data_IF_746282781902
#
_entry.id   IF_746282781902
#
_cell.length_a   1.000
_cell.length_b   1.000
_cell.length_c   1.000
_cell.angle_alpha   90.00
_cell.angle_beta   90.00
_cell.angle_gamma   90.00
#
_symmetry.space_group_name_H-M   'P 1'
#
loop_
_entity.id
_entity.type
_entity.pdbx_description
1 polymer ?
#
# COMPACT_ATOMS: atom_id res chain seq x y z
N UNK A 1 13.17 -51.39 -20.48
CA UNK A 1 12.54 -50.02 -20.89
C UNK A 1 12.15 -49.78 -19.46
N UNK A 2 12.91 -48.64 -19.05
CA UNK A 2 12.68 -48.17 -17.82
C UNK A 2 12.24 -47.02 -17.54
N UNK A 3 11.10 -46.96 -17.01
CA UNK A 3 10.40 -45.56 -16.86
C UNK A 3 11.09 -45.02 -14.83
N UNK A 4 11.54 -44.02 -15.69
CA UNK A 4 12.48 -43.24 -14.01
C UNK A 4 11.35 -42.89 -13.44
N UNK A 5 10.88 -43.63 -12.04
CA UNK A 5 10.02 -42.74 -11.56
C UNK A 5 11.07 -41.77 -11.09
N UNK A 6 9.80 -40.14 -10.56
CA UNK A 6 10.81 -39.06 -10.33
C UNK A 6 11.20 -39.62 -8.86
N UNK A 7 12.36 -39.94 -8.64
CA UNK A 7 13.01 -39.64 -7.22
C UNK A 7 13.31 -38.37 -6.96
N UNK A 8 12.30 -38.56 -5.52
CA UNK A 8 12.28 -37.36 -4.33
C UNK A 8 12.76 -35.99 -4.42
N UNK A 9 11.32 -35.15 -5.09
CA UNK A 9 11.05 -34.22 -4.52
C UNK A 9 10.72 -33.34 -3.07
N UNK A 10 10.45 -34.71 -2.38
CA UNK A 10 10.04 -34.38 -1.13
C UNK A 10 11.63 -33.77 -0.52
N UNK A 11 12.74 -34.49 -0.23
CA UNK A 11 13.37 -34.21 0.19
C UNK A 11 13.97 -32.22 -0.03
N UNK A 12 14.19 -32.08 -1.53
CA UNK A 12 14.04 -30.82 -1.90
C UNK A 12 13.14 -29.65 -0.95
N UNK A 13 11.83 -30.15 -1.01
CA UNK A 13 10.87 -29.37 -0.20
C UNK A 13 11.40 -29.32 1.54
N UNK A 14 11.71 -30.32 1.80
CA UNK A 14 12.19 -30.31 3.35
C UNK A 14 13.56 -29.71 3.75
N UNK A 15 14.21 -29.58 2.61
CA UNK A 15 15.46 -28.88 3.05
C UNK A 15 15.25 -27.43 2.78
N UNK A 16 14.43 -26.87 2.50
CA UNK A 16 14.36 -25.69 2.10
C UNK A 16 13.84 -25.48 3.76
N UNK A 17 15.00 -24.04 4.23
CA UNK A 17 14.98 -23.38 5.07
C UNK A 17 13.36 -22.93 5.40
N UNK A 18 12.68 -22.79 6.64
CA UNK A 18 11.69 -22.49 6.96
C UNK A 18 12.01 -20.64 7.27
N UNK A 19 10.76 -20.20 5.99
CA UNK A 19 10.50 -18.68 6.14
C UNK A 19 10.38 -17.85 7.78
N UNK A 20 10.97 -17.38 8.34
CA UNK A 20 11.05 -16.99 9.58
C UNK A 20 10.79 -15.31 9.43
N UNK A 21 9.65 -14.97 9.65
CA UNK A 21 9.01 -13.52 9.65
C UNK A 21 9.79 -12.17 9.97
N UNK A 22 10.66 -12.83 11.17
CA UNK A 22 11.53 -11.64 11.81
C UNK A 22 13.23 -12.04 11.48
N UNK A 23 12.65 -13.20 11.16
CA UNK A 23 14.35 -12.94 10.47
C UNK A 23 14.59 -12.23 8.75
N UNK A 24 13.45 -12.44 8.12
CA UNK A 24 12.86 -11.71 6.61
C UNK A 24 12.80 -10.21 6.94
N UNK A 25 12.09 -9.74 7.92
CA UNK A 25 12.00 -8.39 8.23
C UNK A 25 13.57 -7.72 8.42
N UNK A 26 14.20 -8.10 9.96
CA UNK A 26 15.33 -7.85 9.91
C UNK A 26 16.84 -7.83 8.67
N UNK A 27 15.98 -9.06 7.79
CA UNK A 27 17.12 -8.48 6.25
C UNK A 27 16.52 -7.26 5.46
N UNK A 28 15.68 -7.64 5.87
CA UNK A 28 15.01 -6.16 4.69
C UNK A 28 15.23 -4.96 5.77
N UNK A 29 15.14 -4.81 6.25
CA UNK A 29 15.52 -3.81 7.43
C UNK A 29 16.96 -3.47 7.02
N UNK A 30 18.01 -4.22 7.31
CA UNK A 30 19.51 -4.12 6.59
C UNK A 30 19.49 -3.55 4.94
N UNK A 31 18.58 -4.17 4.45
CA UNK A 31 18.99 -3.82 2.96
C UNK A 31 19.07 -2.83 2.74
N UNK A 32 17.66 -1.87 3.26
CA UNK A 32 17.42 -0.13 3.52
C UNK A 32 18.37 0.30 4.06
N UNK A 33 18.99 -0.08 5.49
CA UNK A 33 19.92 0.66 5.89
C UNK A 33 21.36 0.74 4.96
N UNK A 34 21.48 0.17 3.77
CA UNK A 34 22.53 0.71 3.16
C UNK A 34 22.95 1.70 2.47
N UNK A 35 23.56 2.14 2.12
CA UNK A 35 23.69 4.32 1.71
C UNK A 35 22.96 4.66 0.79
N UNK A 36 22.84 3.70 -0.25
CA UNK A 36 22.18 3.71 -1.72
C UNK A 36 20.80 3.62 -1.74
N UNK A 37 20.06 2.63 -0.93
CA UNK A 37 18.54 2.33 -0.34
C UNK A 37 18.00 3.06 -0.85
N UNK A 38 17.32 2.84 -2.70
CA UNK A 38 15.67 3.37 -2.51
C UNK A 38 14.88 2.12 -3.08
N UNK A 39 13.60 2.55 -3.18
CA UNK A 39 12.89 1.84 -3.96
C UNK A 39 13.52 0.81 -5.04
N UNK A 40 13.71 1.72 -6.43
CA UNK A 40 14.39 0.76 -7.61
C UNK A 40 15.54 0.64 -6.97
N UNK A 41 16.68 0.44 -6.39
CA UNK A 41 17.67 -0.52 -6.41
C UNK A 41 17.31 -1.21 -5.33
N UNK A 42 16.24 -1.20 -4.61
CA UNK A 42 15.82 -2.63 -3.87
C UNK A 42 15.17 -3.48 -4.71
N UNK A 43 14.20 -2.81 -5.61
CA UNK A 43 13.54 -3.75 -6.79
C UNK A 43 14.58 -4.00 -8.08
N UNK A 44 15.91 -3.40 -8.17
CA UNK A 44 16.70 -4.13 -9.34
C UNK A 44 17.64 -5.34 -8.51
N UNK A 45 17.84 -5.38 -6.94
CA UNK A 45 18.20 -6.25 -6.42
C UNK A 45 17.81 -7.98 -6.44
N UNK A 46 16.27 -7.38 -5.61
CA UNK A 46 15.56 -9.00 -6.21
C UNK A 46 15.33 -9.65 -8.00
N UNK A 47 15.33 -8.73 -8.87
CA UNK A 47 15.25 -8.76 -10.16
C UNK A 47 16.84 -9.39 -10.55
N UNK A 48 17.68 -9.04 -9.89
CA UNK A 48 19.04 -10.08 -10.27
C UNK A 48 19.78 -10.88 -9.81
N UNK A 49 17.97 -11.03 -8.54
CA UNK A 49 18.44 -12.36 -7.66
C UNK A 49 16.75 -13.22 -7.63
N UNK A 50 16.34 -13.30 -8.54
CA UNK A 50 15.12 -14.07 -8.73
C UNK A 50 15.02 -14.92 -7.83
N UNK A 51 13.72 -14.74 -6.75
CA UNK A 51 13.16 -15.95 -5.46
C UNK A 51 14.05 -15.53 -4.67
N UNK A 52 15.23 -14.49 -4.49
CA UNK A 52 16.15 -14.69 -3.54
C UNK A 52 15.09 -14.59 -1.73
N UNK A 53 14.97 -14.53 -0.85
CA UNK A 53 14.48 -14.37 0.25
C UNK A 53 15.56 -12.98 0.88
N UNK A 54 14.80 -11.84 1.45
CA UNK A 54 15.73 -10.86 2.18
C UNK A 54 16.75 -11.20 2.74
N UNK A 55 16.63 -12.72 3.69
CA UNK A 55 17.59 -13.03 4.58
C UNK A 55 18.76 -13.95 3.56
N UNK A 56 18.37 -14.01 2.60
CA UNK A 56 19.80 -14.70 1.29
C UNK A 56 21.03 -13.28 0.62
N UNK A 57 20.38 -11.79 1.10
CA UNK A 57 20.96 -10.96 0.22
C UNK A 57 21.70 -10.15 1.44
N UNK A 58 22.31 -10.77 3.24
CA UNK A 58 22.89 -9.71 3.92
C UNK A 58 23.50 -11.03 4.41
N UNK A 59 24.47 -10.56 5.06
CA UNK A 59 25.47 -11.20 6.10
C UNK A 59 24.28 -11.44 7.49
N UNK A 60 24.63 -12.13 8.07
CA UNK A 60 23.92 -12.71 9.67
C UNK A 60 24.40 -11.25 10.69
N UNK A 61 25.17 -10.97 10.85
CA UNK A 61 25.87 -9.67 10.82
C UNK A 61 25.03 -8.29 10.84
N UNK A 62 24.52 -8.44 9.91
CA UNK A 62 23.66 -7.03 9.39
C UNK A 62 22.60 -7.24 10.25
N UNK A 63 21.68 -8.41 10.35
CA UNK A 63 20.52 -9.07 10.42
C UNK A 63 20.55 -8.75 11.49
N UNK A 64 21.31 -9.46 12.96
CA UNK A 64 21.52 -9.38 13.93
C UNK A 64 21.18 -7.80 14.15
N UNK A 65 21.85 -6.81 13.54
CA UNK A 65 22.23 -5.38 13.93
C UNK A 65 20.80 -4.69 13.71
N UNK A 66 20.11 -4.98 12.54
CA UNK A 66 19.01 -4.03 12.06
C UNK A 66 17.69 -4.48 12.71
N UNK A 67 18.01 -6.41 13.28
CA UNK A 67 16.94 -6.84 14.35
C UNK A 67 16.97 -6.10 15.85
N UNK A 68 18.12 -5.85 16.34
CA UNK A 68 18.03 -5.14 17.41
C UNK A 68 17.79 -3.59 17.18
N UNK A 69 17.70 -2.79 16.57
CA UNK A 69 17.61 -1.47 16.01
C UNK A 69 15.63 -1.20 15.98
N UNK A 70 15.29 -2.28 14.94
CA UNK A 70 13.87 -2.56 14.66
C UNK A 70 13.22 -2.69 16.23
N UNK A 71 13.82 -3.62 17.23
CA UNK A 71 12.95 -4.39 18.06
C UNK A 71 13.11 -2.80 18.96
N UNK A 72 14.03 -1.80 19.03
CA UNK A 72 13.81 -1.03 19.98
C UNK A 72 13.07 0.31 19.46
N UNK A 73 12.81 0.31 18.46
CA UNK A 73 11.85 1.35 17.82
C UNK A 73 10.07 0.64 18.07
N UNK A 74 10.05 -0.74 17.89
CA UNK A 74 8.91 -1.25 18.41
C UNK A 74 8.47 -1.08 19.66
N UNK A 75 9.61 -1.40 20.75
CA UNK A 75 9.26 -1.03 21.92
C UNK A 75 8.92 0.00 22.39
N UNK A 76 9.90 1.17 22.08
CA UNK A 76 9.57 2.31 22.00
C UNK A 76 7.89 2.65 21.72
N UNK A 77 8.12 2.46 20.68
CA UNK A 77 6.16 2.54 19.95
C UNK A 77 5.09 1.78 20.78
N UNK A 78 5.59 0.90 21.76
CA UNK A 78 4.73 0.13 22.34
C UNK A 78 3.55 -0.35 21.41
N UNK A 79 4.13 -1.36 20.06
CA UNK A 79 3.77 -2.41 19.35
C UNK A 79 4.08 -3.20 19.55
N UNK A 80 2.65 -4.07 20.16
CA UNK A 80 2.78 -5.30 20.91
C UNK A 80 2.24 -6.56 19.89
N UNK A 81 1.06 -6.18 18.90
CA UNK A 81 0.78 -6.78 18.08
C UNK A 81 0.91 -6.25 16.37
N UNK A 82 1.61 -6.83 15.47
CA UNK A 82 1.66 -6.59 13.61
C UNK A 82 2.58 -7.62 13.43
N UNK A 83 2.59 -7.74 12.07
CA UNK A 83 2.72 -8.82 11.43
C UNK A 83 3.58 -8.35 9.97
N UNK A 84 4.33 -9.22 9.59
CA UNK A 84 5.23 -8.76 7.82
C UNK A 84 4.40 -10.11 7.12
N UNK A 85 4.41 -9.45 5.98
CA UNK A 85 4.29 -10.33 4.52
C UNK A 85 5.38 -10.26 4.19
N UNK A 86 5.94 -11.13 3.59
CA UNK A 86 6.87 -11.16 2.52
C UNK A 86 7.01 -12.01 0.98
N UNK A 87 7.30 -11.20 0.10
CA UNK A 87 7.28 -11.68 -1.51
C UNK A 87 7.76 -13.25 -1.36
N UNK A 88 7.10 -14.26 -1.99
CA UNK A 88 7.63 -16.28 -2.09
C UNK A 88 7.19 -16.41 -0.90
N UNK A 89 6.28 -15.92 0.00
CA UNK A 89 4.81 -16.59 1.18
C UNK A 89 3.82 -16.59 0.48
N UNK A 90 2.80 -17.49 0.78
CA UNK A 90 1.26 -17.77 0.08
C UNK A 90 0.66 -16.68 0.16
N UNK A 91 0.86 -16.06 1.04
CA UNK A 91 -0.14 -14.79 1.90
C UNK A 91 0.60 -13.44 0.59
N UNK A 92 1.67 -13.00 0.35
CA UNK A 92 1.66 -12.44 -0.40
C UNK A 92 1.10 -11.74 -1.66
N UNK A 93 0.29 -10.69 -1.81
CA UNK A 93 -0.59 -10.17 -2.99
C UNK A 93 0.44 -10.02 -4.02
N UNK A 94 0.37 -11.25 -5.32
CA UNK A 94 0.91 -11.01 -6.25
C UNK A 94 0.73 -9.83 -7.01
N UNK A 95 -0.47 -8.97 -6.86
CA UNK A 95 -0.57 -7.76 -7.67
C UNK A 95 -0.03 -6.47 -7.05
N UNK A 96 1.07 -6.69 -6.28
CA UNK A 96 1.88 -5.41 -5.62
C UNK A 96 3.11 -5.76 -6.74
N UNK A 97 3.35 -7.40 -7.61
CA UNK A 97 4.39 -7.35 -8.85
C UNK A 97 4.10 -5.93 -9.80
N UNK A 98 2.77 -5.55 -9.71
CA UNK A 98 2.35 -4.76 -11.22
C UNK A 98 3.23 -3.55 -10.86
N UNK A 99 4.05 -2.90 -9.73
CA UNK A 99 4.26 -1.67 -9.63
C UNK A 99 5.47 -1.51 -10.14
N UNK A 100 6.10 -0.62 -10.58
CA UNK A 100 7.41 -0.45 -11.59
C UNK A 100 8.44 -1.24 -10.72
N UNK A 101 8.53 -0.63 -9.24
CA UNK A 101 9.72 -0.99 -7.96
C UNK A 101 8.69 -1.37 -6.78
N UNK A 102 8.44 -3.13 -7.49
CA UNK A 102 7.92 -3.98 -6.20
C UNK A 102 8.11 -4.18 -4.64
N UNK A 103 7.34 -4.04 -3.81
CA UNK A 103 8.20 -4.00 -2.29
C UNK A 103 8.58 -5.44 -1.68
N UNK A 104 9.45 -6.06 -1.27
CA UNK A 104 9.37 -7.13 -1.38
C UNK A 104 8.99 -7.76 0.44
N UNK A 105 8.58 -6.59 1.08
CA UNK A 105 8.27 -7.08 2.53
C UNK A 105 6.94 -5.86 3.00
N UNK A 106 5.86 -6.36 3.55
CA UNK A 106 4.83 -5.26 4.01
C UNK A 106 4.65 -5.83 5.44
N UNK A 107 4.82 -5.06 6.23
CA UNK A 107 4.31 -4.69 7.83
C UNK A 107 2.97 -4.34 8.20
N UNK A 108 2.30 -4.73 8.60
CA UNK A 108 0.69 -4.84 9.03
C UNK A 108 -0.03 -4.82 10.36
N UNK A 109 -1.20 -4.59 10.81
CA UNK A 109 -1.97 -4.38 12.34
C UNK A 109 -3.28 -4.51 11.79
N UNK A 110 -3.78 -5.49 12.26
CA UNK A 110 -5.23 -6.01 12.44
C UNK A 110 -5.47 -7.01 11.04
N UNK A 111 -6.61 -7.14 10.54
CA UNK A 111 -7.17 -8.25 9.87
C UNK A 111 -6.68 -8.50 8.47
N UNK A 112 -5.38 -9.46 7.78
CA UNK A 112 -4.70 -9.35 7.13
C UNK A 112 -5.54 -9.64 5.96
N UNK A 113 -6.95 -10.38 6.03
CA UNK A 113 -7.92 -11.32 5.61
C UNK A 113 -8.30 -9.99 4.25
N UNK A 114 -8.66 -8.95 5.01
CA UNK A 114 -9.38 -7.72 3.98
C UNK A 114 -8.20 -7.44 3.08
N UNK A 115 -7.17 -7.70 2.56
CA UNK A 115 -6.38 -7.82 1.86
C UNK A 115 -6.66 -8.85 0.62
N UNK A 116 -7.43 -9.66 1.03
CA UNK A 116 -7.82 -10.85 -0.37
C UNK A 116 -9.62 -10.39 -0.40
N UNK A 117 -9.88 -9.52 0.32
CA UNK A 117 -11.11 -8.90 -0.28
C UNK A 117 -11.67 -9.09 -1.60
N UNK A 118 -12.51 -9.41 -2.50
CA UNK A 118 -12.80 -9.68 -3.78
C UNK A 118 -13.00 -8.16 -4.75
N UNK A 119 -13.96 -7.16 -3.84
CA UNK A 119 -14.12 -5.86 -4.55
C UNK A 119 -13.40 -5.06 -3.91
N UNK A 120 -12.21 -4.58 -4.32
CA UNK A 120 -10.91 -2.94 -3.63
C UNK A 120 -10.75 -1.92 -4.54
N UNK A 121 -11.41 -0.80 -3.90
CA UNK A 121 -11.47 0.48 -4.36
C UNK A 121 -10.43 1.82 -3.81
N UNK A 122 -9.54 2.08 -4.45
CA UNK A 122 -8.70 3.42 -3.41
C UNK A 122 -9.18 4.40 -3.87
N UNK A 123 -9.89 5.14 -2.59
CA UNK A 123 -10.58 6.73 -2.72
C UNK A 123 -9.17 8.03 -2.41
N UNK A 124 -9.16 8.29 -3.35
CA UNK A 124 -8.04 9.68 -2.97
C UNK A 124 -8.21 10.47 -3.18
N UNK A 125 -7.94 12.02 -2.88
CA UNK A 125 -7.90 13.31 -3.23
C UNK A 125 -6.89 14.37 -2.69
N UNK A 126 -7.96 15.74 -2.14
CA UNK A 126 -6.77 16.55 -1.48
C UNK A 126 -6.94 16.43 -0.47
N UNK A 127 -5.98 16.57 0.54
CA UNK A 127 -5.78 16.88 2.07
C UNK A 127 -5.91 18.11 2.52
N UNK A 128 -6.53 19.54 1.65
CA UNK A 128 -7.28 19.97 1.75
C UNK A 128 -8.81 20.15 1.10
N UNK A 129 -9.26 19.03 1.41
CA UNK A 129 -10.57 19.26 0.63
C UNK A 129 -11.56 20.39 0.76
N UNK A 130 -12.87 20.67 -0.12
CA UNK A 130 -13.42 21.47 -0.02
C UNK A 130 -14.97 20.95 0.79
N UNK A 131 -15.88 21.19 1.64
CA UNK A 131 -16.99 20.85 1.82
C UNK A 131 -17.66 20.36 1.20
N UNK A 132 -17.90 20.68 0.14
CA UNK A 132 -18.27 20.32 -1.23
C UNK A 132 -17.19 18.54 -1.61
N UNK A 133 -16.30 18.59 -1.61
CA UNK A 133 -15.65 17.83 -2.14
C UNK A 133 -15.87 16.28 -0.48
N UNK A 134 -15.72 17.02 0.76
CA UNK A 134 -16.36 16.40 1.47
C UNK A 134 -17.79 15.04 1.35
N UNK A 135 -18.62 16.21 1.33
CA UNK A 135 -20.21 15.84 1.05
C UNK A 135 -19.71 14.64 -0.62
N UNK A 136 -19.08 14.59 -1.86
CA UNK A 136 -18.70 13.61 -2.63
C UNK A 136 -18.42 12.73 -2.39
N UNK A 137 -17.39 12.75 -1.52
CA UNK A 137 -16.47 11.47 -0.62
C UNK A 137 -17.36 10.32 -0.08
N UNK A 138 -18.26 11.39 1.32
CA UNK A 138 -18.96 10.04 1.72
C UNK A 138 -20.04 9.63 1.20
N UNK A 139 -20.92 10.46 0.07
CA UNK A 139 -21.92 10.17 -0.61
C UNK A 139 -21.13 8.82 -2.08
N UNK A 140 -19.89 8.83 -2.08
CA UNK A 140 -19.77 7.68 -2.75
C UNK A 140 -18.98 7.08 -2.40
N UNK A 141 -18.76 7.20 -1.09
CA UNK A 141 -18.08 5.75 0.09
C UNK A 141 -19.02 5.18 0.27
N UNK A 142 -20.40 5.65 0.58
CA UNK A 142 -21.13 5.19 1.22
C UNK A 142 -22.10 4.15 -0.07
N UNK A 143 -22.11 4.57 -1.13
CA UNK A 143 -22.36 3.61 -2.33
C UNK A 143 -21.54 2.25 -2.56
N UNK A 144 -20.51 2.50 -2.32
CA UNK A 144 -19.52 1.54 -2.92
C UNK A 144 -19.38 0.52 -1.50
N UNK A 145 -19.97 0.56 -0.74
CA UNK A 145 -19.87 -0.04 0.58
C UNK A 145 -21.14 -1.00 0.69
N UNK A 146 -22.47 -0.09 0.30
CA UNK A 146 -23.55 -1.09 0.01
C UNK A 146 -23.26 -1.77 -1.22
N UNK A 147 -22.41 -1.51 -2.16
CA UNK A 147 -22.07 -2.68 -3.39
C UNK A 147 -20.52 -3.21 -3.15
N UNK A 148 -20.68 -3.91 -1.71
CA UNK A 148 -19.32 -4.75 -1.25
C UNK A 148 -18.04 -4.44 -1.10
N UNK A 149 -17.37 -3.20 -1.40
CA UNK A 149 -16.70 -2.36 -2.21
C UNK A 149 -15.99 -1.99 -0.44
N UNK A 150 -14.40 -3.14 -0.37
CA UNK A 150 -13.47 -2.70 0.63
C UNK A 150 -12.80 -1.31 0.03
N UNK A 151 -12.77 -0.46 0.94
CA UNK A 151 -12.63 0.98 0.86
C UNK A 151 -10.73 0.99 1.15
N UNK A 152 -9.75 1.28 0.35
CA UNK A 152 -8.42 1.47 0.40
C UNK A 152 -8.29 3.33 0.41
N UNK A 153 -7.48 3.36 1.26
CA UNK A 153 -6.58 5.01 1.03
C UNK A 153 -5.95 5.03 2.11
N UNK A 154 -4.97 5.99 1.99
CA UNK A 154 -3.50 6.41 2.52
C UNK A 154 -3.81 7.12 4.13
N UNK A 155 -4.72 7.24 4.53
CA UNK A 155 -5.23 8.21 5.95
C UNK A 155 -4.29 9.67 6.08
N UNK A 156 -4.90 10.41 4.63
CA UNK A 156 -3.79 11.66 4.90
C UNK A 156 -5.07 12.21 5.34
N UNK A 157 -4.98 13.70 5.74
CA UNK A 157 -6.21 14.68 5.87
C UNK A 157 -7.00 14.53 5.07
N UNK A 158 -8.26 14.85 5.26
CA UNK A 158 -9.15 15.42 4.03
C UNK A 158 -9.93 14.52 3.64
N UNK A 159 -10.04 13.77 2.24
CA UNK A 159 -9.95 12.65 1.42
C UNK A 159 -10.08 11.35 1.58
N UNK A 160 -8.85 11.00 2.19
CA UNK A 160 -8.40 9.82 2.93
C UNK A 160 -9.02 9.62 3.97
N UNK A 161 -9.06 10.69 4.83
CA UNK A 161 -9.75 10.54 6.06
C UNK A 161 -11.37 10.22 6.09
N UNK A 162 -12.01 11.40 5.46
CA UNK A 162 -13.16 10.87 5.29
C UNK A 162 -13.84 9.54 4.24
N UNK A 163 -12.86 9.15 3.53
CA UNK A 163 -13.18 8.05 2.94
C UNK A 163 -13.04 6.67 4.31
N UNK A 164 -12.02 6.64 4.85
CA UNK A 164 -12.14 5.63 5.98
C UNK A 164 -13.29 5.85 6.83
N UNK A 165 -13.57 6.77 7.22
CA UNK A 165 -14.55 6.83 8.65
C UNK A 165 -15.81 6.70 7.74
N UNK A 166 -16.10 7.15 6.76
CA UNK A 166 -17.62 6.78 6.12
C UNK A 166 -17.54 5.38 5.79
N UNK A 167 -16.33 4.83 5.41
CA UNK A 167 -16.72 2.99 5.12
C UNK A 167 -16.98 2.73 6.54
N UNK A 168 -16.27 2.95 7.59
CA UNK A 168 -16.70 2.86 8.77
C UNK A 168 -17.95 2.93 9.20
N UNK A 169 -18.48 3.84 9.21
CA UNK A 169 -19.69 4.65 10.07
C UNK A 169 -20.99 3.76 8.85
N UNK A 170 -20.71 3.11 8.09
CA UNK A 170 -21.71 2.26 6.96
C UNK A 170 -21.59 0.82 7.19
N UNK A 171 -20.85 0.52 8.01
CA UNK A 171 -20.91 -0.82 8.41
C UNK A 171 -19.85 -1.78 7.17
N UNK A 172 -19.06 -0.90 6.39
CA UNK A 172 -18.00 -1.83 5.56
C UNK A 172 -16.38 -1.54 6.17
N UNK A 173 -15.51 -2.59 5.47
CA UNK A 173 -14.22 -2.50 5.72
C UNK A 173 -13.36 -1.53 5.05
N UNK A 174 -12.53 -1.40 5.43
CA UNK A 174 -11.34 -0.57 4.96
C UNK A 174 -9.82 -1.11 5.22
N UNK A 175 -8.92 -0.30 4.39
CA UNK A 175 -7.40 -0.68 4.02
C UNK A 175 -6.71 1.05 4.16
N UNK A 176 -6.04 0.86 5.58
CA UNK A 176 -5.04 2.13 5.08
C UNK A 176 -3.53 1.86 4.71
N UNK A 177 -2.99 2.56 4.06
CA UNK A 177 -1.64 2.37 3.62
C UNK A 177 -1.06 3.24 3.88
N UNK A 178 -0.02 3.15 4.98
CA UNK A 178 0.86 4.80 5.28
C UNK A 178 1.89 4.96 4.82
N UNK A 179 2.50 6.52 4.40
CA UNK A 179 3.72 6.43 4.23
C UNK A 179 4.66 6.68 5.60
N UNK A 180 4.25 5.96 6.12
CA UNK A 180 5.44 5.84 7.41
C UNK A 180 5.52 4.66 7.80
N UNK A 181 6.28 4.17 8.68
CA UNK A 181 6.41 2.84 9.43
C UNK A 181 5.32 2.79 10.67
N UNK A 182 4.79 1.53 10.71
CA UNK A 182 3.65 0.87 11.53
C UNK A 182 3.81 2.30 13.08
N UNK A 183 4.93 1.94 13.41
CA UNK A 183 5.40 2.98 14.80
C UNK A 183 5.33 3.94 14.89
N UNK A 184 5.07 4.86 13.63
CA UNK A 184 4.44 6.31 13.32
C UNK A 184 3.18 6.48 12.90
N UNK A 185 2.94 7.87 13.16
CA UNK A 185 1.57 8.53 13.04
C UNK A 185 1.41 9.69 12.38
N UNK A 186 1.13 9.65 11.50
CA UNK A 186 0.74 10.94 9.85
C UNK A 186 -0.25 10.57 9.70
N UNK A 187 -1.31 11.94 9.40
CA UNK A 187 -0.96 12.98 9.92
C UNK A 187 -1.33 12.99 11.53
N UNK A 188 -0.49 13.11 12.26
CA UNK A 188 -0.73 13.17 13.96
C UNK A 188 -2.29 13.13 14.79
N UNK A 189 -3.36 14.04 14.02
CA UNK A 189 -4.63 14.03 14.37
C UNK A 189 -5.14 13.21 13.73
N UNK A 190 -5.15 12.17 12.56
CA UNK A 190 -5.50 10.76 12.26
C UNK A 190 -4.99 9.62 13.31
N UNK A 191 -4.64 10.09 14.69
CA UNK A 191 -3.56 8.66 15.72
C UNK A 191 -4.91 8.14 16.13
N UNK A 192 -5.89 8.32 16.57
CA UNK A 192 -7.42 7.75 16.49
C UNK A 192 -7.62 6.47 16.08
N UNK A 193 -8.02 7.31 14.48
CA UNK A 193 -8.39 6.56 13.48
C UNK A 193 -7.57 5.53 12.70
N UNK A 194 -6.47 5.89 13.01
CA UNK A 194 -4.81 4.70 12.45
C UNK A 194 -5.61 3.12 13.39
N UNK A 195 -5.16 3.34 15.09
CA UNK A 195 -5.65 2.83 15.80
C UNK A 195 -6.69 2.05 15.62
N UNK A 196 -7.95 2.84 15.41
CA UNK A 196 -8.98 1.57 15.21
C UNK A 196 -8.94 1.06 14.06
N UNK A 197 -8.41 1.65 12.76
CA UNK A 197 -8.09 0.32 11.87
C UNK A 197 -6.94 -0.55 11.77
N UNK A 198 -6.24 -0.05 12.24
CA UNK A 198 -5.13 -1.22 12.81
C UNK A 198 -5.81 -2.18 13.92
N UNK A 199 -6.64 -1.87 14.72
CA UNK A 199 -7.52 -2.65 15.79
C UNK A 199 -8.65 -3.78 14.88
N UNK A 200 -9.41 -2.53 14.15
CA UNK A 200 -10.34 -3.52 13.84
C UNK A 200 -10.53 -3.36 12.16
N UNK A 201 -9.39 -3.46 11.51
CA UNK A 201 -9.56 -3.27 10.24
C UNK A 201 -8.02 -3.86 9.56
N UNK A 202 -7.45 -3.28 8.93
CA UNK A 202 -6.28 -3.33 8.33
C UNK A 202 -5.58 -2.23 8.40
N UNK A 203 -4.39 -2.23 8.74
CA UNK A 203 -3.28 -1.03 8.54
C UNK A 203 -2.18 -1.63 7.71
N UNK A 204 -1.71 -1.20 6.78
CA UNK A 204 -0.45 -1.60 5.63
C UNK A 204 0.83 -0.77 5.60
N UNK A 205 1.84 -1.11 5.92
CA UNK A 205 3.19 0.17 5.39
C UNK A 205 4.20 -0.61 5.05
N UNK A 206 4.31 -0.50 3.80
CA UNK A 206 6.17 -1.04 3.29
C UNK A 206 7.13 -0.21 3.82
N UNK A 207 6.97 0.99 4.96
CA UNK A 207 7.92 1.78 4.80
C UNK A 207 8.85 0.90 6.14
N UNK A 208 10.32 0.89 5.82
CA UNK A 208 11.22 0.36 6.83
C UNK A 208 11.69 0.88 8.50
N UNK A 209 11.25 0.42 9.05
CA UNK A 209 10.96 1.26 10.52
C UNK A 209 12.71 1.78 11.04
N UNK A 210 13.51 1.15 11.09
CA UNK A 210 15.49 1.32 11.18
C UNK A 210 15.07 2.39 10.13
N UNK A 211 15.19 2.25 8.69
CA UNK A 211 15.49 3.49 7.73
C UNK A 211 14.89 4.74 8.14
N UNK A 212 13.66 4.64 8.19
CA UNK A 212 12.88 5.87 8.53
C UNK A 212 13.43 6.39 9.84
N UNK A 213 13.67 5.92 10.43
CA UNK A 213 13.97 6.38 11.89
C UNK A 213 15.58 7.33 12.02
N UNK A 214 16.66 7.08 11.13
CA UNK A 214 17.67 7.19 11.53
C UNK A 214 17.88 8.34 9.85
N UNK A 215 16.77 8.72 8.92
CA UNK A 215 17.09 9.71 7.96
C UNK A 215 16.39 10.70 8.82
N UNK A 216 16.22 11.62 7.56
CA UNK A 216 16.09 13.09 8.26
C UNK A 216 14.41 13.30 6.83
N UNK A 217 13.82 13.99 7.87
CA UNK A 217 11.97 13.98 6.99
C UNK A 217 11.79 14.76 5.69
N UNK A 218 13.13 15.02 4.93
CA UNK A 218 12.90 15.22 3.68
C UNK A 218 13.38 14.23 2.97
N UNK A 219 13.74 13.43 3.50
CA UNK A 219 14.39 11.69 2.65
C UNK A 219 12.71 10.78 2.65
N UNK A 220 12.83 10.82 4.17
CA UNK A 220 11.50 10.25 4.45
C UNK A 220 10.16 10.56 3.76
N UNK A 221 9.96 12.10 2.99
CA UNK A 221 8.63 12.50 2.39
C UNK A 221 8.53 11.68 1.23
N UNK A 222 9.93 10.65 0.70
CA UNK A 222 9.66 9.94 -0.72
C UNK A 222 9.07 8.37 -0.68
N UNK A 223 8.52 8.06 0.91
CA UNK A 223 7.94 6.87 0.82
C UNK A 223 6.22 7.74 0.32
N UNK A 224 5.82 8.41 0.77
CA UNK A 224 4.59 8.36 0.39
C UNK A 224 3.95 8.65 -0.87
N UNK A 225 5.20 9.15 -2.19
CA UNK A 225 5.04 8.78 -3.59
C UNK A 225 4.87 7.38 -3.50
N UNK A 226 5.57 6.04 -2.87
CA UNK A 226 5.92 4.75 -3.34
C UNK A 226 5.12 4.77 -2.89
N UNK A 227 4.51 4.71 -1.46
CA UNK A 227 3.03 4.47 -1.24
C UNK A 227 1.61 4.28 -1.85
N UNK A 228 1.67 5.30 -2.56
CA UNK A 228 0.60 5.33 -3.47
C UNK A 228 0.60 4.32 -4.76
N UNK A 229 1.64 4.12 -5.12
CA UNK A 229 2.04 2.67 -5.88
C UNK A 229 1.52 1.19 -5.29
N UNK A 230 1.82 0.83 -4.49
CA UNK A 230 1.27 -0.09 -3.34
C UNK A 230 -0.20 0.10 -3.05
N UNK A 231 -0.78 1.26 -2.50
CA UNK A 231 -2.05 1.62 -2.79
C UNK A 231 -2.88 1.21 -3.88
N UNK A 232 -2.23 2.13 -5.13
CA UNK A 232 -3.00 1.39 -6.13
C UNK A 232 -3.28 0.64 -6.61
N UNK A 233 -1.68 -0.25 -6.51
CA UNK A 233 -1.89 -2.25 -6.53
C UNK A 233 -2.19 -2.77 -5.79
N UNK A 234 -3.01 -2.43 -4.71
CA UNK A 234 -3.62 -3.52 -3.89
C UNK A 234 -4.70 -3.17 -3.88
N UNK A 235 -5.37 -2.14 -4.93
CA UNK A 235 -6.89 -1.70 -5.58
C UNK A 235 -7.15 -2.44 -7.12
N UNK A 236 -8.20 -2.53 -6.97
CA UNK A 236 -9.04 -3.26 -8.54
C UNK A 236 -9.13 -1.61 -9.53
N UNK A 237 -9.40 -0.26 -8.66
CA UNK A 237 -9.35 0.76 -9.04
C UNK A 237 -9.21 1.91 -8.18
N UNK A 238 -8.65 2.97 -8.81
CA UNK A 238 -8.56 4.37 -7.53
C UNK A 238 -9.32 5.36 -8.48
N UNK A 239 -10.25 6.30 -7.43
CA UNK A 239 -10.97 7.23 -7.61
C UNK A 239 -10.80 8.65 -6.93
N UNK A 240 -10.13 9.13 -7.81
CA UNK A 240 -9.79 10.64 -7.35
C UNK A 240 -11.59 11.68 -7.48
N UNK A 241 -11.13 11.91 -6.33
CA UNK A 241 -13.06 13.15 -5.67
C UNK A 241 -11.91 14.20 -5.95
N UNK A 242 -10.82 14.79 -5.88
CA UNK A 242 -11.11 16.32 -6.03
C UNK A 242 -8.88 16.15 -5.91
N UNK A 243 -8.31 17.06 -6.75
CA UNK A 243 -6.75 17.16 -6.76
C UNK A 243 -6.45 18.67 -7.32
N UNK A 244 -5.47 19.19 -7.09
CA UNK A 244 -4.69 20.26 -7.79
C UNK A 244 -4.02 20.14 -8.62
N UNK A 245 -3.47 20.41 -9.71
CA UNK A 245 -2.18 20.21 -10.41
C UNK A 245 -1.16 19.70 -10.15
N UNK A 246 -0.96 20.06 -8.68
CA UNK A 246 0.39 19.78 -7.64
C UNK A 246 0.50 18.58 -6.99
N UNK A 247 -1.16 18.01 -6.83
CA UNK A 247 -1.04 16.76 -5.89
C UNK A 247 -0.29 16.19 -6.04
N UNK A 248 0.04 15.81 -5.00
CA UNK A 248 0.44 13.83 -4.64
C UNK A 248 -0.36 12.95 -4.75
N UNK A 249 -1.78 13.25 -4.85
CA UNK A 249 -3.03 11.90 -5.83
C UNK A 249 -2.39 11.90 -7.13
N UNK A 250 -1.84 12.83 -8.09
CA UNK A 250 -1.21 12.81 -9.20
C UNK A 250 -0.54 11.75 -9.74
N UNK A 251 0.47 11.18 -8.46
CA UNK A 251 1.56 10.28 -8.87
C UNK A 251 0.90 8.74 -8.54
N UNK A 252 -0.34 8.80 -7.96
CA UNK A 252 -1.70 7.54 -7.91
C UNK A 252 -2.27 7.52 -9.26
N UNK A 253 -2.44 8.50 -9.48
CA UNK A 253 -3.35 8.34 -10.90
C UNK A 253 -2.07 8.08 -12.38
N UNK A 254 -1.44 8.25 -12.64
CA UNK A 254 0.06 7.30 -12.99
C UNK A 254 0.40 5.79 -12.68
N UNK A 255 0.60 5.60 -11.46
CA UNK A 255 0.92 4.43 -10.87
C UNK A 255 -0.47 3.27 -11.53
N UNK A 256 -2.09 3.85 -11.01
CA UNK A 256 -3.13 2.87 -11.51
C UNK A 256 -3.26 2.46 -13.21
N UNK A 257 -2.56 3.98 -13.81
CA UNK A 257 -2.52 3.71 -15.38
C UNK A 257 -1.25 2.53 -16.12
N UNK A 258 -0.05 3.25 -15.52
CA UNK A 258 0.97 1.87 -15.29
C UNK A 258 0.61 0.64 -15.01
N UNK A 259 -0.16 0.11 -14.01
CA UNK A 259 -0.54 -0.69 -13.32
C UNK A 259 -1.79 -1.82 -13.75
N UNK A 260 -2.24 -1.06 -15.08
CA UNK A 260 -3.10 -1.45 -15.61
C UNK A 260 -4.53 -1.50 -15.02
N UNK A 261 -4.79 -0.93 -13.72
CA UNK A 261 -5.88 -0.42 -13.00
C UNK A 261 -6.71 0.69 -13.77
N UNK A 262 -8.05 0.31 -13.27
CA UNK A 262 -9.18 2.04 -13.31
C UNK A 262 -9.04 2.57 -12.96
N UNK A 263 -8.76 3.60 -13.29
CA UNK A 263 -8.70 5.24 -12.66
C UNK A 263 -9.93 6.28 -13.21
N UNK A 264 -10.57 6.13 -11.97
CA UNK A 264 -11.72 7.02 -12.31
C UNK A 264 -11.60 8.35 -11.63
N UNK A 265 -11.93 9.27 -12.62
CA UNK A 265 -12.03 10.88 -12.23
C UNK A 265 -12.95 11.52 -11.89
N UNK A 266 -13.64 12.18 -11.10
CA UNK A 266 -14.94 12.52 -10.90
C UNK A 266 -15.15 13.61 -11.74
N UNK A 267 -16.72 14.40 -12.04
CA UNK A 267 -16.95 15.02 -12.90
C UNK A 267 -16.60 16.86 -12.99
N UNK A 268 -16.46 16.85 -11.08
CA UNK A 268 -16.14 17.61 -10.48
C UNK A 268 -14.44 18.16 -11.67
N UNK A 269 -13.91 17.24 -11.05
CA UNK A 269 -12.35 17.74 -11.58
C UNK A 269 -12.56 18.40 -12.96
N UNK A 270 -13.18 17.71 -14.70
CA UNK A 270 -13.53 18.32 -15.35
C UNK A 270 -13.86 19.51 -15.64
N UNK A 271 -15.01 19.86 -14.65
CA UNK A 271 -15.34 20.82 -14.59
C UNK A 271 -15.38 22.18 -14.14
N UNK A 272 -13.25 22.10 -13.57
CA UNK A 272 -13.14 23.21 -12.86
C UNK A 272 -12.30 23.69 -14.19
N UNK A 273 -12.28 25.10 -14.42
CA UNK A 273 -11.43 25.44 -15.71
C UNK A 273 -9.61 25.60 -15.30
N UNK A 274 -9.62 25.46 -13.87
CA UNK A 274 -8.20 25.72 -13.63
C UNK A 274 -7.64 24.46 -13.31
N UNK A 275 -8.07 23.29 -13.56
CA UNK A 275 -6.95 21.73 -14.02
C UNK A 275 -7.18 21.75 -14.66
N UNK A 276 -6.08 21.14 -15.41
CA UNK A 276 -5.12 20.97 -16.35
C UNK A 276 -4.99 19.37 -16.66
N UNK A 277 -4.98 18.18 -15.60
CA UNK A 277 -4.67 17.33 -15.91
C UNK A 277 -5.73 16.45 -15.88
N UNK A 278 -7.15 16.46 -15.79
CA UNK A 278 -8.42 15.45 -15.90
C UNK A 278 -7.95 15.41 -17.51
N UNK A 279 -8.51 16.27 -18.49
CA UNK A 279 -7.99 15.78 -19.59
C UNK A 279 -6.90 14.72 -19.74
N UNK A 280 -5.79 15.49 -19.62
CA UNK A 280 -4.86 14.70 -20.04
C UNK A 280 -4.73 13.05 -19.22
N UNK A 281 -5.45 13.19 -18.50
CA UNK A 281 -5.34 11.66 -17.62
C UNK A 281 -6.82 11.03 -18.56
N UNK A 282 -8.05 11.34 -19.09
CA UNK A 282 -8.76 11.25 -19.61
C UNK A 282 -8.37 10.30 -21.08
N UNK A 283 -7.35 10.87 -21.84
CA UNK A 283 -6.76 10.90 -22.89
C UNK A 283 -5.82 9.44 -22.58
N UNK A 284 -5.08 9.07 -21.72
CA UNK A 284 -4.70 8.02 -20.84
C UNK A 284 -5.66 6.47 -20.49
N UNK A 285 -6.70 7.37 -20.79
CA UNK A 285 -7.63 6.02 -20.38
C UNK A 285 -8.30 5.90 -18.98
N UNK A 286 -8.28 7.42 -18.65
CA UNK A 286 -8.87 7.38 -17.07
C UNK A 286 -10.40 7.43 -17.68
N UNK A 287 -11.61 6.90 -16.64
CA UNK A 287 -12.72 7.16 -17.02
C UNK A 287 -13.45 8.30 -15.74
N UNK A 288 -14.24 9.05 -16.74
CA UNK A 288 -14.93 10.56 -16.32
C UNK A 288 -15.91 9.80 -15.70
N UNK A 289 -16.68 10.30 -14.27
CA UNK A 289 -17.64 9.41 -13.51
C UNK A 289 -18.41 10.61 -13.03
N UNK A 290 -19.56 10.60 -13.60
CA UNK A 290 -20.62 11.33 -13.12
C UNK A 290 -21.69 10.61 -12.06
N UNK A 291 -22.10 9.68 -11.48
CA UNK A 291 -22.24 8.52 -10.93
C UNK A 291 -21.62 7.55 -10.60
N UNK A 292 -22.07 6.68 -9.74
CA UNK A 292 -22.00 5.29 -9.20
C UNK A 292 -21.91 4.53 -10.58
N UNK A 293 -22.86 4.47 -11.51
CA UNK A 293 -23.30 3.74 -12.27
C UNK A 293 -21.98 3.38 -13.00
N UNK A 294 -21.59 4.57 -13.34
CA UNK A 294 -20.27 4.35 -14.39
C UNK A 294 -19.07 3.88 -13.79
N UNK A 295 -18.80 3.76 -12.65
CA UNK A 295 -17.87 2.81 -11.61
C UNK A 295 -18.26 1.43 -12.00
N UNK A 296 -19.95 1.11 -11.54
CA UNK A 296 -20.62 -0.57 -11.43
C UNK A 296 -20.20 -0.82 -13.22
N UNK A 297 -20.52 -0.02 -14.09
CA UNK A 297 -20.26 -0.67 -15.24
C UNK A 297 -18.95 -0.93 -16.19
N UNK A 298 -18.14 -0.10 -15.02
CA UNK A 298 -16.30 -0.15 -15.79
C UNK A 298 -15.74 -1.24 -14.87
N UNK A 299 -16.56 -1.79 -13.78
CA UNK A 299 -15.89 -2.87 -12.56
C UNK A 299 -16.76 -4.40 -12.94
N UNK A 300 -18.35 -4.23 -13.21
CA UNK A 300 -18.67 -5.30 -13.25
C UNK A 300 -19.34 -5.79 -12.34
#
# INVERSE_FOLDING_TARGET
MEVSEPMNDIDAVLSNRPISPSREMAAYEALWAHQKATFKTIADCFRDSPNAMPSELVSEEEIDTALLRVRDKIAHAKIHDFGVRVHGSEDYPDRLRDAAHPVELLYYRGWWDLIDSPKRIAIVGSRNVSEDGLRRTRRLVKLLVQDGYTIVSGLAKGVDTAAHTTAIDNGGSTIAVIGTPITEYYPPENRALQDLIAEKFLLVSQVPIWRYSTQDYRSNRLFFPERNATMSALAQATVIVEASDTSGTLAQARAALQQGRKLFILDNCFRNPKLTWPAKFQDKGAIRVTGIDDIRAALG
#
